data_IF_561168996710
#
_entry.id   IF_561168996710
#
_cell.length_a   1.000
_cell.length_b   1.000
_cell.length_c   1.000
_cell.angle_alpha   90.00
_cell.angle_beta   90.00
_cell.angle_gamma   90.00
#
_symmetry.space_group_name_H-M   'P 1'
#
loop_
_entity.id
_entity.type
_entity.pdbx_description
1 polymer ?
#
# COMPACT_ATOMS: atom_id res chain seq x y z
N UNK A 1 -1.32 -27.08 11.36
CA UNK A 1 -0.40 -25.93 10.62
C UNK A 1 -0.26 -25.43 9.14
N UNK A 2 -0.38 -24.52 9.19
CA UNK A 2 -1.04 -23.62 8.08
C UNK A 2 -0.15 -23.68 7.10
N UNK A 3 -0.46 -22.78 5.84
CA UNK A 3 -0.41 -22.80 4.24
C UNK A 3 0.89 -21.40 4.65
N UNK A 4 1.93 -21.47 4.47
CA UNK A 4 2.62 -20.19 4.87
C UNK A 4 2.09 -19.23 3.03
N UNK A 5 1.86 -17.77 3.62
CA UNK A 5 1.14 -16.58 2.79
C UNK A 5 2.42 -16.34 1.99
N UNK A 6 2.66 -16.24 0.39
CA UNK A 6 3.32 -15.86 -0.57
C UNK A 6 3.76 -14.64 -0.31
N UNK A 7 4.71 -13.99 -0.96
CA UNK A 7 5.03 -12.44 -1.18
C UNK A 7 3.89 -11.67 -1.73
N UNK A 8 2.98 -12.69 -2.83
CA UNK A 8 2.23 -12.03 -3.43
C UNK A 8 0.95 -12.01 -2.72
N UNK A 9 0.72 -12.83 -1.92
CA UNK A 9 -0.44 -13.44 -1.11
C UNK A 9 -0.49 -12.23 -0.17
N UNK A 10 0.59 -12.16 0.82
CA UNK A 10 0.48 -10.83 1.78
C UNK A 10 0.11 -9.46 0.67
N UNK A 11 0.87 -9.56 -0.45
CA UNK A 11 0.36 -8.08 -0.99
C UNK A 11 -1.21 -7.63 -1.40
N UNK A 12 -1.79 -9.20 -1.63
CA UNK A 12 -2.94 -9.21 -1.63
C UNK A 12 -3.76 -8.69 -1.06
N UNK A 13 -3.35 -9.15 0.48
CA UNK A 13 -3.61 -8.75 1.99
C UNK A 13 -3.83 -7.47 1.99
N UNK A 14 -2.35 -7.10 2.00
CA UNK A 14 -2.35 -5.41 1.95
C UNK A 14 -3.19 -4.26 1.49
N UNK A 15 -3.60 -5.23 0.09
CA UNK A 15 -4.14 -4.08 -1.22
C UNK A 15 -5.63 -4.33 -0.67
N UNK A 16 -6.10 -4.99 -0.38
CA UNK A 16 -7.98 -5.25 0.44
C UNK A 16 -7.97 -4.33 1.72
N UNK A 17 -6.87 -4.35 2.74
CA UNK A 17 -7.15 -3.63 3.59
C UNK A 17 -6.77 -2.34 2.90
N UNK A 18 -6.05 -1.61 2.08
CA UNK A 18 -5.97 0.05 2.00
C UNK A 18 -7.25 0.27 0.91
N UNK A 19 -7.81 -1.16 0.13
CA UNK A 19 -8.90 -0.61 -0.64
C UNK A 19 -9.61 -0.34 -0.07
N UNK A 20 -10.24 -1.16 1.09
CA UNK A 20 -11.25 -0.55 1.59
C UNK A 20 -10.82 0.49 2.80
N UNK A 21 -10.04 1.05 3.21
CA UNK A 21 -9.91 2.08 3.57
C UNK A 21 -10.16 3.68 2.59
N UNK A 22 -9.95 3.37 1.20
CA UNK A 22 -10.03 4.31 0.05
C UNK A 22 -11.65 4.39 -0.32
N UNK A 23 -11.89 3.19 -0.03
CA UNK A 23 -13.72 3.64 -0.20
C UNK A 23 -14.45 3.79 0.97
N UNK A 24 -14.35 3.46 1.86
CA UNK A 24 -14.95 4.20 3.35
C UNK A 24 -14.55 5.60 2.98
N UNK A 25 -13.56 6.37 2.64
CA UNK A 25 -13.17 7.96 2.75
C UNK A 25 -13.95 8.37 0.69
N UNK A 26 -14.19 7.37 0.88
CA UNK A 26 -15.07 7.95 -1.09
C UNK A 26 -14.30 8.12 -1.79
N UNK A 27 -13.35 7.25 -2.37
CA UNK A 27 -12.38 7.58 -3.50
C UNK A 27 -13.33 6.70 -4.32
N UNK A 28 -13.23 6.98 -5.64
CA UNK A 28 -13.51 6.05 -7.23
C UNK A 28 -12.30 5.60 -7.37
N UNK A 29 -12.42 3.90 -7.62
CA UNK A 29 -11.39 3.39 -8.11
C UNK A 29 -11.15 3.84 -9.93
N UNK A 30 -9.93 4.58 -10.46
CA UNK A 30 -9.96 4.40 -11.99
C UNK A 30 -9.10 2.85 -12.74
N UNK A 31 -8.59 2.11 -11.73
CA UNK A 31 -7.81 1.03 -11.94
C UNK A 31 -6.86 0.84 -10.70
N UNK A 32 -6.71 -0.85 -10.52
CA UNK A 32 -6.14 -1.11 -9.87
C UNK A 32 -5.43 -2.12 -10.34
N UNK A 33 -4.03 -2.94 -9.77
CA UNK A 33 -3.31 -3.33 -10.35
C UNK A 33 -2.64 -4.31 -8.84
N UNK A 34 -3.07 -5.57 -8.33
CA UNK A 34 -2.27 -6.09 -7.68
C UNK A 34 -1.16 -7.33 -7.98
N UNK A 35 -0.55 -7.22 -9.07
CA UNK A 35 0.71 -7.67 -9.84
C UNK A 35 1.74 -7.19 -8.97
N UNK A 36 2.67 -8.05 -8.05
CA UNK A 36 3.68 -7.69 -7.44
C UNK A 36 4.85 -6.81 -8.02
N UNK A 37 5.21 -5.73 -7.93
CA UNK A 37 6.75 -4.68 -8.62
C UNK A 37 5.75 -3.57 -9.36
N UNK A 38 4.40 -3.90 -10.23
CA UNK A 38 3.49 -3.26 -10.66
C UNK A 38 3.14 -1.92 -9.74
N UNK A 39 3.22 -0.56 -10.54
CA UNK A 39 2.87 0.98 -9.76
C UNK A 39 2.19 1.39 -10.46
N UNK A 40 1.43 2.27 -9.69
CA UNK A 40 0.55 2.01 -8.61
C UNK A 40 -0.57 1.42 -8.41
N UNK A 41 -0.71 0.78 -7.36
CA UNK A 41 -1.53 -0.41 -7.18
C UNK A 41 -3.13 0.11 -7.62
N UNK A 42 -3.28 1.53 -7.17
CA UNK A 42 -4.71 1.79 -7.37
C UNK A 42 -3.99 3.57 -8.00
N UNK A 43 -5.47 3.64 -8.89
CA UNK A 43 -5.30 4.54 -9.23
C UNK A 43 -6.77 5.00 -8.71
N UNK A 44 -7.15 6.25 -8.06
CA UNK A 44 -8.86 6.72 -7.86
C UNK A 44 -8.84 8.13 -7.80
N UNK A 45 -9.87 8.20 -7.44
CA UNK A 45 -10.65 10.14 -7.95
C UNK A 45 -11.08 10.41 -6.53
N UNK A 46 -11.14 11.36 -6.23
CA UNK A 46 -11.87 12.05 -5.27
C UNK A 46 -13.67 13.27 -5.77
N UNK A 47 -14.01 13.50 -5.25
CA UNK A 47 -15.13 14.27 -5.15
C UNK A 47 -14.74 15.45 -6.55
N UNK A 48 -13.60 15.71 -6.30
CA UNK A 48 -13.44 16.69 -7.11
C UNK A 48 -12.60 16.75 -8.56
N UNK A 49 -12.99 15.13 -8.25
CA UNK A 49 -11.65 14.51 -9.55
C UNK A 49 -10.25 14.67 -9.72
N UNK A 50 -9.86 14.97 -8.45
CA UNK A 50 -8.42 15.13 -8.09
C UNK A 50 -7.86 13.11 -8.21
N UNK A 51 -7.06 13.19 -9.46
CA UNK A 51 -6.35 12.02 -9.39
C UNK A 51 -5.44 11.61 -8.40
N UNK A 52 -5.52 10.26 -7.50
CA UNK A 52 -4.15 9.80 -6.97
C UNK A 52 -3.83 8.10 -7.06
N UNK A 53 -2.51 8.36 -7.08
CA UNK A 53 -1.74 7.45 -6.88
C UNK A 53 -1.39 6.55 -5.53
N UNK A 54 -2.22 5.57 -5.47
CA UNK A 54 -1.52 5.16 -3.92
C UNK A 54 -0.65 3.70 -3.92
N UNK A 55 0.22 3.70 -3.77
CA UNK A 55 1.19 2.72 -3.28
C UNK A 55 0.88 1.90 -2.15
N UNK A 56 1.24 0.77 -2.31
CA UNK A 56 0.65 -0.37 -1.49
C UNK A 56 1.91 -1.23 -1.49
N UNK A 57 2.61 -1.51 0.02
CA UNK A 57 3.58 -2.38 0.33
C UNK A 57 3.04 -3.20 1.47
N UNK A 58 3.37 -4.28 1.44
CA UNK A 58 3.15 -5.14 2.39
C UNK A 58 4.58 -5.10 3.19
N UNK A 59 4.73 -5.15 4.53
CA UNK A 59 6.19 -4.64 4.77
C UNK A 59 6.30 -6.18 6.09
N UNK A 60 7.63 -7.11 6.47
CA UNK A 60 7.11 -8.18 7.36
C UNK A 60 8.17 -7.18 8.42
N UNK A 61 7.61 -7.88 9.68
CA UNK A 61 8.62 -7.73 10.67
C UNK A 61 9.86 -8.31 10.52
N UNK A 62 10.65 -7.32 11.17
CA UNK A 62 10.54 -6.26 12.03
C UNK A 62 10.78 -4.92 11.52
N UNK A 63 10.71 -4.42 9.70
CA UNK A 63 10.76 -3.59 8.99
C UNK A 63 9.76 -2.57 9.24
N UNK A 64 9.99 -1.53 9.37
CA UNK A 64 8.93 -0.56 9.74
C UNK A 64 8.38 -0.03 8.53
N UNK A 65 7.06 -0.27 8.50
CA UNK A 65 5.81 -0.48 7.32
C UNK A 65 6.14 1.22 6.70
N UNK A 66 6.24 2.12 7.92
CA UNK A 66 5.78 3.71 7.34
C UNK A 66 7.04 4.10 6.55
N UNK A 67 8.39 3.30 6.25
CA UNK A 67 9.27 3.56 5.48
C UNK A 67 9.48 3.39 4.31
N UNK A 68 9.86 4.39 3.35
CA UNK A 68 9.73 3.97 1.75
C UNK A 68 11.46 4.34 1.36
N UNK A 69 11.28 3.91 0.17
CA UNK A 69 12.75 4.29 -0.48
C UNK A 69 12.36 5.60 -1.43
N UNK A 70 13.33 6.56 -0.38
CA UNK A 70 12.67 7.85 -0.87
C UNK A 70 13.58 8.21 -2.13
N UNK A 71 14.77 7.75 -3.11
CA UNK A 71 15.55 7.72 -4.23
C UNK A 71 14.01 7.23 -5.30
N UNK A 72 13.72 6.35 -5.14
CA UNK A 72 12.65 5.89 -5.58
C UNK A 72 11.39 6.35 -5.94
N UNK A 73 11.04 6.92 -4.56
CA UNK A 73 10.06 7.79 -4.27
C UNK A 73 9.90 9.08 -4.99
N UNK A 74 11.36 9.74 -5.05
CA UNK A 74 11.22 10.93 -6.38
C UNK A 74 11.13 10.57 -7.54
N UNK A 75 11.38 9.51 -7.87
CA UNK A 75 11.37 9.32 -9.25
C UNK A 75 9.77 9.31 -10.02
N UNK A 76 8.86 8.61 -8.66
CA UNK A 76 7.48 8.27 -9.11
C UNK A 76 6.57 9.78 -8.74
N UNK A 77 6.96 10.62 -8.10
CA UNK A 77 6.54 11.38 -7.66
C UNK A 77 6.51 12.57 -8.95
N UNK A 78 7.82 12.45 -9.72
CA UNK A 78 7.68 13.21 -10.99
C UNK A 78 6.88 12.63 -12.35
N UNK A 79 6.53 11.26 -12.11
CA UNK A 79 5.59 10.63 -13.17
C UNK A 79 3.92 11.23 -12.50
N UNK A 80 4.09 11.06 -10.94
CA UNK A 80 2.52 11.41 -10.66
C UNK A 80 2.29 12.68 -10.97
N UNK A 81 3.54 14.42 -11.10
CA UNK A 81 3.37 15.47 -11.29
C UNK A 81 2.82 15.67 -13.01
N UNK A 82 3.50 14.92 -13.64
CA UNK A 82 3.23 14.87 -14.95
C UNK A 82 1.66 14.50 -15.25
N UNK A 83 1.25 13.45 -14.39
CA UNK A 83 -0.19 12.67 -14.91
C UNK A 83 -1.33 13.58 -13.70
N UNK A 84 -0.71 14.99 -13.31
CA UNK A 84 -1.43 15.43 -12.78
C UNK A 84 -2.43 14.91 -11.16
N UNK A 85 -1.28 13.40 -10.93
CA UNK A 85 -1.74 12.80 -9.75
C UNK A 85 -0.80 13.38 -8.63
N UNK A 86 -1.73 13.08 -6.99
CA UNK A 86 -1.20 13.68 -5.81
C UNK A 86 -1.03 12.00 -5.59
N UNK A 87 -0.25 11.48 -4.57
CA UNK A 87 0.51 10.45 -4.19
C UNK A 87 0.05 10.19 -2.66
N UNK A 88 -0.33 9.00 -2.69
CA UNK A 88 -0.20 8.31 -1.04
C UNK A 88 0.63 7.42 -0.72
N UNK A 89 1.13 7.01 -0.15
CA UNK A 89 2.01 5.35 0.17
C UNK A 89 1.49 4.99 1.75
N UNK A 90 0.69 4.10 1.29
CA UNK A 90 0.34 2.77 2.19
C UNK A 90 1.14 1.24 2.64
N UNK A 91 1.53 1.81 3.59
CA UNK A 91 2.79 0.53 4.19
C UNK A 91 1.78 -0.10 5.23
N UNK A 92 1.85 -1.31 4.98
CA UNK A 92 1.16 -2.26 6.12
C UNK A 92 2.08 -3.00 6.59
N UNK A 93 2.15 -3.27 7.80
CA UNK A 93 3.14 -4.54 8.35
C UNK A 93 2.11 -5.38 8.61
N UNK A 94 2.42 -6.54 8.58
CA UNK A 94 1.81 -7.86 8.80
C UNK A 94 2.94 -8.88 9.23
N UNK A 95 2.40 -9.31 10.50
CA UNK A 95 3.13 -10.28 11.05
C UNK A 95 2.52 -11.20 11.81
N UNK A 96 2.81 -12.16 12.35
CA UNK A 96 2.12 -13.59 13.11
C UNK A 96 1.84 -13.45 14.17
N UNK A 97 0.85 -13.31 14.52
CA UNK A 97 0.08 -13.32 15.90
C UNK A 97 0.64 -13.74 17.24
N UNK A 98 0.91 -14.98 16.94
CA UNK A 98 2.07 -15.67 18.26
C UNK A 98 3.33 -15.43 18.38
N UNK A 99 4.32 -14.96 17.43
CA UNK A 99 5.19 -14.83 17.06
C UNK A 99 5.64 -14.32 15.94
N UNK A 100 6.06 -12.80 16.44
CA UNK A 100 6.61 -11.94 14.97
C UNK A 100 7.36 -12.67 14.13
N UNK A 101 8.32 -13.16 14.93
CA UNK A 101 9.61 -13.65 13.99
C UNK A 101 8.72 -14.82 13.27
N UNK A 102 7.93 -15.78 12.99
CA UNK A 102 7.10 -16.78 12.01
C UNK A 102 6.75 -16.00 10.81
N UNK A 103 6.23 -16.74 10.26
CA UNK A 103 5.31 -16.01 8.98
C UNK A 103 4.21 -15.96 9.41
N UNK A 104 3.32 -15.41 8.76
CA UNK A 104 2.25 -15.33 8.20
C UNK A 104 1.43 -16.77 7.93
N UNK A 105 0.57 -17.25 8.24
CA UNK A 105 -0.25 -18.16 7.76
C UNK A 105 -1.54 -18.22 7.39
N UNK A 106 -2.12 -18.54 5.90
CA UNK A 106 -3.32 -18.71 5.52
C UNK A 106 -4.55 -19.07 6.53
N UNK A 107 -5.61 -18.16 6.68
CA UNK A 107 -6.99 -18.13 7.69
C UNK A 107 -6.33 -18.42 9.28
N UNK A 108 -5.22 -17.60 9.39
CA UNK A 108 -4.63 -17.69 10.83
C UNK A 108 -4.58 -16.02 11.30
N UNK A 109 -4.64 -16.08 12.52
CA UNK A 109 -4.60 -14.68 13.10
C UNK A 109 -3.14 -13.96 12.72
N UNK A 110 -3.06 -12.92 12.30
CA UNK A 110 -1.84 -11.49 12.50
C UNK A 110 -2.35 -10.57 13.35
N UNK A 111 -1.12 -9.62 13.33
CA UNK A 111 -1.34 -8.61 13.94
C UNK A 111 -1.05 -7.45 12.46
N UNK A 112 -1.81 -6.65 12.48
CA UNK A 112 -1.82 -5.33 11.60
C UNK A 112 -0.92 -3.70 12.27
N UNK A 113 0.02 -3.75 11.53
CA UNK A 113 0.52 -2.21 11.75
C UNK A 113 0.10 -1.48 10.54
N UNK A 114 -0.68 -0.51 10.19
CA UNK A 114 -0.95 0.64 9.69
C UNK A 114 -1.57 1.40 10.09
N UNK A 115 -0.83 2.83 9.35
CA UNK A 115 -1.11 4.21 10.01
C UNK A 115 -2.13 4.81 9.11
N UNK A 116 -2.58 4.02 8.02
CA UNK A 116 -3.35 4.77 6.80
C UNK A 116 -2.82 5.07 5.87
N UNK A 117 -3.52 6.38 4.89
CA UNK A 117 -2.92 6.57 3.81
C UNK A 117 -1.76 7.50 4.06
N UNK A 118 -0.40 7.46 3.59
CA UNK A 118 0.56 8.78 3.88
C UNK A 118 0.52 9.42 2.98
N UNK A 119 0.10 10.65 3.05
CA UNK A 119 0.21 11.73 1.50
C UNK A 119 1.77 12.43 1.14
N UNK A 120 1.80 11.84 0.45
CA UNK A 120 3.71 11.99 -0.05
C UNK A 120 3.74 13.68 -0.73
N UNK A 121 4.67 14.52 -0.46
CA UNK A 121 4.40 15.67 -1.24
C UNK A 121 5.30 15.20 -2.27
N UNK A 122 4.45 16.40 -3.13
CA UNK A 122 4.97 16.15 -4.39
C UNK A 122 4.97 17.44 -4.99
N UNK A 123 5.34 18.75 -4.49
CA UNK A 123 5.50 19.95 -4.93
C UNK A 123 7.05 19.75 -5.41
N UNK A 124 7.53 19.93 -6.68
CA UNK A 124 8.91 20.12 -7.27
C UNK A 124 8.93 21.42 -7.14
N UNK A 125 9.35 22.06 -5.57
CA UNK A 125 10.53 23.51 -6.07
C UNK A 125 12.19 23.59 -5.91
#
# INVERSE_FOLDING_TARGET
>A
MGKILTKQELHNLAMNIVGEELEKKGFEFIAINSTLGKHPQFVCIDKSNQRYFVLVKAIPYPDNPHNYDVIWMESFKKHAVEQEAKVFYAGVGLQNAESPNKPVFLNEDYVLEYAGLQPIETHLN
#
